data_IF_973147922701
#
_entry.id   IF_973147922701
#
_cell.length_a   1.000
_cell.length_b   1.000
_cell.length_c   1.000
_cell.angle_alpha   90.00
_cell.angle_beta   90.00
_cell.angle_gamma   90.00
#
_symmetry.space_group_name_H-M   'P 1'
#
loop_
_entity.id
_entity.type
_entity.pdbx_description
1 polymer ?
#
# COMPACT_ATOMS: atom_id res chain seq x y z
N UNK A 1 31.08 -5.59 21.40
CA UNK A 1 29.30 -5.36 21.66
C UNK A 1 28.95 -5.45 20.59
N UNK A 2 27.70 -6.54 19.83
CA UNK A 2 27.53 -6.70 18.43
C UNK A 2 26.60 -5.55 18.23
N UNK A 3 26.43 -4.98 17.35
CA UNK A 3 25.65 -4.11 16.55
C UNK A 3 23.64 -4.51 16.67
N UNK A 4 23.10 -3.37 17.46
CA UNK A 4 21.56 -3.67 17.57
C UNK A 4 21.39 -2.31 16.73
N UNK A 5 20.14 -3.43 15.49
CA UNK A 5 19.69 -2.40 14.93
C UNK A 5 18.29 -2.28 15.64
N UNK A 6 17.36 -1.75 15.59
CA UNK A 6 16.29 -1.34 16.18
C UNK A 6 15.17 -0.83 15.07
N UNK A 7 13.81 -1.87 14.55
CA UNK A 7 13.33 -1.70 13.45
C UNK A 7 11.93 -0.93 14.18
N UNK A 8 11.31 0.15 13.98
CA UNK A 8 10.08 0.73 14.39
C UNK A 8 9.17 0.06 13.33
N UNK A 9 7.64 -0.67 14.02
CA UNK A 9 6.93 -0.96 13.31
C UNK A 9 5.71 -0.48 13.75
N UNK A 10 4.39 -0.49 13.25
CA UNK A 10 3.13 -0.06 14.09
C UNK A 10 2.59 -1.50 14.88
N UNK A 11 1.82 -1.44 15.64
CA UNK A 11 1.63 -2.54 16.78
C UNK A 11 0.75 -3.76 15.88
N UNK A 12 -0.03 -2.79 14.27
CA UNK A 12 -0.89 -4.05 14.07
C UNK A 12 -0.45 -5.81 13.47
N UNK A 13 -1.09 -6.76 13.43
CA UNK A 13 -0.18 -7.78 12.84
C UNK A 13 0.01 -8.28 11.47
N UNK A 14 -0.43 -6.86 10.42
CA UNK A 14 0.28 -6.95 9.32
C UNK A 14 1.35 -6.19 9.49
N UNK A 15 1.22 -5.17 10.23
CA UNK A 15 2.46 -4.38 10.28
C UNK A 15 3.41 -5.29 10.58
N UNK A 16 3.87 -5.82 11.98
CA UNK A 16 4.36 -7.03 12.53
C UNK A 16 5.17 -7.61 11.82
N UNK A 17 4.23 -8.79 11.00
CA UNK A 17 4.26 -9.37 9.72
C UNK A 17 5.44 -8.93 8.79
N UNK A 18 5.11 -7.99 8.32
CA UNK A 18 5.69 -7.17 7.16
C UNK A 18 7.00 -6.38 8.06
N UNK A 19 7.71 -6.36 9.27
CA UNK A 19 8.74 -6.12 9.66
C UNK A 19 9.74 -7.13 9.75
N UNK A 20 9.09 -8.15 10.42
CA UNK A 20 9.39 -9.44 10.75
C UNK A 20 10.14 -9.82 8.89
N UNK A 21 9.51 -10.16 7.81
CA UNK A 21 10.07 -10.13 6.69
C UNK A 21 10.98 -9.60 6.35
N UNK A 22 11.13 -7.79 6.42
CA UNK A 22 12.26 -7.45 6.29
C UNK A 22 13.27 -7.57 7.18
N UNK A 23 13.39 -8.07 8.68
CA UNK A 23 14.25 -8.60 9.61
C UNK A 23 14.92 -9.83 9.39
N UNK A 24 14.29 -10.73 8.96
CA UNK A 24 14.71 -12.09 7.92
C UNK A 24 15.93 -11.81 7.04
N UNK A 25 15.51 -10.60 6.03
CA UNK A 25 16.09 -10.09 4.89
C UNK A 25 17.35 -9.82 5.62
N UNK A 26 17.66 -8.65 6.41
CA UNK A 26 18.54 -8.38 7.22
C UNK A 26 19.44 -9.32 8.13
N UNK A 27 18.53 -10.27 8.38
CA UNK A 27 19.49 -11.15 9.06
C UNK A 27 20.48 -11.99 8.07
N UNK A 28 19.92 -12.43 7.17
CA UNK A 28 20.73 -13.20 5.76
C UNK A 28 22.01 -12.29 5.37
N UNK A 29 21.61 -10.82 5.27
CA UNK A 29 22.31 -9.80 4.86
C UNK A 29 23.58 -9.44 5.97
N UNK A 30 23.11 -9.98 7.62
CA UNK A 30 23.92 -9.33 8.44
C UNK A 30 23.97 -10.39 9.52
N UNK A 31 24.57 -11.27 9.25
CA UNK A 31 24.10 -12.79 10.27
C UNK A 31 24.31 -12.33 11.84
N UNK A 32 25.21 -11.80 12.04
CA UNK A 32 25.69 -10.89 13.63
C UNK A 32 25.06 -10.30 14.33
N UNK A 33 24.15 -9.46 13.29
CA UNK A 33 23.55 -8.18 14.07
C UNK A 33 22.25 -8.48 14.96
N UNK A 34 21.97 -7.97 16.04
CA UNK A 34 21.04 -8.29 17.04
C UNK A 34 19.73 -7.10 16.05
N UNK A 35 18.98 -7.70 16.11
CA UNK A 35 17.23 -7.07 15.76
C UNK A 35 16.44 -7.15 16.77
N UNK A 36 16.02 -5.59 17.23
CA UNK A 36 15.03 -5.44 18.10
C UNK A 36 13.56 -4.86 17.32
N UNK A 37 12.34 -5.10 17.78
CA UNK A 37 11.06 -4.97 17.10
C UNK A 37 10.55 -3.88 18.10
N UNK A 38 10.13 -2.80 17.82
CA UNK A 38 9.91 -1.69 18.85
C UNK A 38 8.63 -1.17 17.72
N UNK A 39 7.77 -1.64 18.39
CA UNK A 39 6.60 -1.69 18.01
C UNK A 39 5.71 -0.25 18.76
N UNK A 40 4.55 0.35 18.03
CA UNK A 40 4.30 1.65 18.64
C UNK A 40 2.61 1.19 17.72
N UNK A 41 1.65 1.94 18.48
CA UNK A 41 0.77 2.65 18.00
C UNK A 41 0.58 4.10 17.43
N UNK A 42 -0.22 4.35 16.24
CA UNK A 42 -0.32 5.25 15.62
C UNK A 42 -1.91 5.88 16.33
N UNK A 43 -1.79 7.40 15.54
CA UNK A 43 -3.10 8.09 15.45
C UNK A 43 -3.92 7.48 15.16
N UNK A 44 -3.11 7.06 13.59
CA UNK A 44 -4.73 6.30 12.69
C UNK A 44 -5.02 5.03 13.19
N UNK A 45 -4.30 4.17 14.09
CA UNK A 45 -4.94 2.87 14.57
C UNK A 45 -5.81 3.58 15.74
N UNK A 46 -5.82 4.74 16.79
CA UNK A 46 -6.63 4.90 17.50
C UNK A 46 -8.11 5.37 16.94
N UNK A 47 -7.96 6.22 16.27
CA UNK A 47 -9.20 6.71 15.49
C UNK A 47 -9.46 6.00 14.65
N UNK A 48 -10.87 5.75 15.14
CA UNK A 48 -11.73 4.36 14.43
C UNK A 48 -13.15 4.91 14.34
N UNK A 49 -13.95 6.05 14.24
CA UNK A 49 -15.17 6.53 14.54
C UNK A 49 -15.34 7.26 12.99
N UNK A 50 -14.15 8.10 12.54
CA UNK A 50 -14.18 8.44 11.45
C UNK A 50 -13.48 7.97 10.20
N UNK A 51 -13.69 8.37 8.97
CA UNK A 51 -13.45 8.05 8.07
C UNK A 51 -12.05 8.85 7.63
N UNK A 52 -11.51 8.34 6.77
CA UNK A 52 -9.69 8.92 6.76
C UNK A 52 -9.56 10.13 5.86
N UNK A 53 -10.81 10.39 5.36
CA UNK A 53 -10.63 11.74 4.07
C UNK A 53 -11.42 12.53 5.19
N UNK A 54 -11.88 12.27 6.37
CA UNK A 54 -12.30 13.32 7.79
C UNK A 54 -11.81 13.82 8.78
N UNK A 55 -10.71 13.01 8.86
CA UNK A 55 -9.92 12.95 9.64
C UNK A 55 -9.01 14.24 9.38
N UNK A 56 -8.81 13.96 8.38
CA UNK A 56 -7.62 15.28 7.58
C UNK A 56 -5.99 14.77 8.31
N UNK A 57 -5.22 15.02 7.43
CA UNK A 57 -4.09 14.95 7.74
C UNK A 57 -2.88 14.00 7.09
N UNK A 58 -1.69 14.78 6.13
CA UNK A 58 -1.00 13.58 5.84
C UNK A 58 -0.05 12.95 6.56
N UNK A 59 -0.50 11.44 6.35
CA UNK A 59 0.96 10.47 7.51
C UNK A 59 0.16 10.49 8.74
N UNK A 60 -1.10 9.77 9.17
CA UNK A 60 -1.51 9.13 10.23
C UNK A 60 -0.79 8.33 10.68
N UNK A 61 -0.35 7.15 9.61
CA UNK A 61 0.02 5.99 10.59
C UNK A 61 1.62 6.47 10.39
N UNK A 62 2.36 7.23 9.97
CA UNK A 62 3.85 7.36 10.26
C UNK A 62 4.29 8.66 10.91
N UNK A 63 3.33 9.50 11.43
CA UNK A 63 4.00 10.69 12.49
C UNK A 63 4.55 10.22 13.80
N UNK A 64 4.38 9.36 14.69
CA UNK A 64 4.89 8.19 15.70
C UNK A 64 6.58 7.72 15.04
N UNK A 65 6.21 6.70 14.12
CA UNK A 65 7.63 6.28 13.67
C UNK A 65 8.78 6.82 13.11
N UNK A 66 7.96 8.55 12.29
CA UNK A 66 9.05 9.49 11.88
C UNK A 66 9.53 9.77 12.70
N UNK A 67 8.83 10.10 13.98
CA UNK A 67 9.60 10.75 15.45
C UNK A 67 10.46 10.01 15.92
N UNK A 68 9.88 8.91 16.35
CA UNK A 68 11.37 7.60 16.94
C UNK A 68 12.30 7.99 15.58
N UNK A 69 12.04 7.65 14.41
CA UNK A 69 13.10 7.89 13.90
C UNK A 69 14.46 8.78 13.74
N UNK A 70 13.47 10.19 13.92
CA UNK A 70 14.00 11.30 13.77
C UNK A 70 14.88 11.51 15.35
N UNK A 71 14.48 10.96 16.28
CA UNK A 71 14.81 11.12 17.35
C UNK A 71 16.04 10.16 17.91
N UNK A 72 16.33 8.92 16.78
CA UNK A 72 17.22 7.88 17.27
C UNK A 72 16.45 6.79 18.69
N UNK A 73 15.39 6.65 18.44
CA UNK A 73 14.71 5.85 19.27
C UNK A 73 14.29 4.53 18.33
N UNK A 74 14.52 4.70 17.48
CA UNK A 74 14.71 3.55 16.23
C UNK A 74 16.03 3.57 15.03
N UNK A 75 16.27 2.72 14.47
CA UNK A 75 17.23 2.88 13.60
C UNK A 75 16.74 3.13 11.74
N UNK A 76 15.60 1.83 12.19
CA UNK A 76 14.87 1.80 10.48
C UNK A 76 13.35 1.73 10.79
N UNK A 77 12.64 2.10 10.24
CA UNK A 77 11.17 1.90 9.97
C UNK A 77 10.49 1.48 8.95
N UNK A 78 9.72 0.75 9.07
CA UNK A 78 9.22 -0.19 8.24
C UNK A 78 7.63 0.01 7.66
N UNK A 79 7.40 0.10 6.71
CA UNK A 79 5.61 0.66 6.02
C UNK A 79 5.86 -0.20 5.24
N UNK A 80 4.15 -0.18 4.50
CA UNK A 80 3.53 -0.97 3.31
C UNK A 80 3.63 0.70 2.42
N UNK A 81 3.99 0.82 1.23
CA UNK A 81 4.60 1.77 0.52
C UNK A 81 3.15 2.64 0.20
N UNK A 82 2.22 2.08 -0.10
CA UNK A 82 0.88 2.76 -0.27
C UNK A 82 0.35 3.48 0.65
N UNK A 83 0.89 3.47 2.09
CA UNK A 83 0.45 4.20 3.25
C UNK A 83 0.91 5.38 3.45
N UNK A 84 2.44 5.78 2.86
CA UNK A 84 3.72 6.54 2.61
C UNK A 84 3.07 7.72 1.98
N UNK A 85 3.02 8.92 2.35
CA UNK A 85 2.65 10.07 1.58
C UNK A 85 3.55 10.26 0.36
N UNK A 86 2.98 10.75 -0.72
CA UNK A 86 4.22 11.07 -1.98
C UNK A 86 5.11 12.33 -1.98
N UNK A 87 4.99 13.28 -0.94
CA UNK A 87 6.16 14.04 -0.42
C UNK A 87 6.96 13.42 0.48
N UNK A 88 8.41 13.69 0.54
CA UNK A 88 8.83 12.62 1.13
C UNK A 88 9.97 13.63 2.42
N UNK A 89 10.06 13.53 3.56
CA UNK A 89 10.94 13.89 4.12
C UNK A 89 12.53 13.50 3.68
N UNK A 90 13.48 14.79 3.55
CA UNK A 90 14.85 14.98 2.97
C UNK A 90 15.61 14.38 4.11
N UNK A 91 14.93 14.27 5.43
CA UNK A 91 15.72 13.95 6.68
C UNK A 91 15.59 12.31 7.19
N UNK A 92 14.74 11.73 6.34
CA UNK A 92 14.01 10.62 6.82
C UNK A 92 13.99 9.92 5.50
N UNK A 93 14.38 9.31 4.42
CA UNK A 93 14.42 9.14 2.94
C UNK A 93 13.77 7.75 2.95
N UNK A 94 13.18 7.63 2.16
CA UNK A 94 12.70 6.13 1.85
C UNK A 94 13.96 5.24 1.17
N UNK A 95 14.51 4.47 1.91
CA UNK A 95 15.67 4.03 1.51
C UNK A 95 16.08 2.26 0.81
N UNK A 96 15.06 1.35 0.54
CA UNK A 96 14.67 0.02 0.21
C UNK A 96 13.50 -0.51 -0.24
N UNK A 97 13.22 -1.05 -1.20
CA UNK A 97 12.04 -1.29 -1.31
C UNK A 97 11.97 -3.08 -1.76
N UNK A 98 11.01 -3.31 -0.89
CA UNK A 98 10.98 -5.12 -0.99
C UNK A 98 10.63 -5.81 -2.15
N UNK A 99 10.77 -6.77 -2.40
CA UNK A 99 10.17 -7.80 -3.74
C UNK A 99 8.61 -7.54 -3.44
N UNK A 100 7.97 -6.86 -4.72
CA UNK A 100 6.50 -6.67 -4.83
C UNK A 100 5.54 -8.38 -4.23
N UNK A 101 4.55 -8.00 -3.64
CA UNK A 101 3.99 -9.02 -3.28
C UNK A 101 2.46 -8.77 -4.39
N UNK A 102 1.43 -9.52 -4.63
CA UNK A 102 0.11 -9.22 -5.69
C UNK A 102 0.11 -7.87 -5.27
N UNK A 103 0.27 -6.91 -6.42
CA UNK A 103 -0.58 -5.83 -6.50
C UNK A 103 -1.97 -5.43 -6.49
N UNK A 104 -3.21 -6.49 -6.25
CA UNK A 104 -4.15 -6.94 -7.01
C UNK A 104 -5.09 -6.31 -5.45
N UNK A 105 -6.14 -6.09 -5.49
CA UNK A 105 -7.39 -5.95 -5.13
C UNK A 105 -7.81 -7.27 -4.82
N UNK A 106 -8.71 -7.47 -4.41
CA UNK A 106 -9.44 -8.93 -4.06
C UNK A 106 -11.16 -8.34 -3.32
N UNK A 107 -12.10 -9.46 -4.07
CA UNK A 107 -13.19 -9.75 -3.42
C UNK A 107 -13.26 -10.73 -2.19
N UNK A 108 -14.10 -10.14 -0.70
CA UNK A 108 -13.95 -11.39 -0.14
C UNK A 108 -15.02 -11.82 0.40
N UNK A 109 -15.91 -13.00 0.34
CA UNK A 109 -16.95 -13.43 1.20
C UNK A 109 -17.07 -13.57 2.29
N UNK A 110 -18.33 -13.32 2.63
CA UNK A 110 -18.12 -14.24 4.53
C UNK A 110 -17.99 -15.52 4.06
N UNK A 111 -17.31 -16.65 5.71
CA UNK A 111 -16.96 -17.36 6.01
C UNK A 111 -17.98 -18.77 5.31
N UNK A 112 -18.09 -19.64 4.71
CA UNK A 112 -19.17 -20.21 4.00
C UNK A 112 -20.08 -20.10 2.63
N UNK A 113 -19.73 -18.67 2.10
CA UNK A 113 -20.75 -17.77 1.32
C UNK A 113 -19.79 -17.98 -0.02
N UNK A 114 -20.34 -18.36 -0.98
CA UNK A 114 -19.78 -18.75 -2.35
C UNK A 114 -20.49 -17.74 -3.41
N UNK A 115 -21.42 -17.22 -3.02
CA UNK A 115 -21.90 -16.16 -3.97
C UNK A 115 -22.34 -14.71 -3.24
N UNK A 116 -21.58 -13.93 -3.95
CA UNK A 116 -22.12 -12.51 -3.54
C UNK A 116 -23.45 -12.09 -3.48
N UNK A 117 -24.24 -11.39 -2.26
CA UNK A 117 -25.67 -11.50 -2.37
C UNK A 117 -25.87 -10.21 -2.61
N UNK A 118 -26.25 -8.87 -4.06
CA UNK A 118 -26.20 -7.57 -3.96
C UNK A 118 -27.17 -7.32 -3.54
N UNK A 119 -27.97 -7.86 -2.80
CA UNK A 119 -28.52 -6.38 -1.74
C UNK A 119 -28.21 -6.18 0.03
N UNK A 120 -26.78 -7.27 -0.17
CA UNK A 120 -25.79 -6.67 0.75
C UNK A 120 -24.94 -5.87 0.59
N UNK A 121 -24.42 -4.94 1.85
CA UNK A 121 -23.66 -3.87 1.31
C UNK A 121 -22.22 -4.42 1.04
N UNK A 122 -21.63 -3.93 0.42
CA UNK A 122 -19.98 -4.30 0.31
C UNK A 122 -19.05 -2.83 0.94
N UNK A 123 -18.57 -3.79 1.72
CA UNK A 123 -17.12 -3.01 3.03
C UNK A 123 -16.48 -2.95 1.91
N UNK A 124 -15.87 -1.31 2.09
CA UNK A 124 -14.91 -0.77 1.42
C UNK A 124 -14.18 0.55 1.79
N UNK A 125 -12.73 0.46 1.96
CA UNK A 125 -12.37 1.89 2.30
C UNK A 125 -11.56 2.06 1.17
N UNK A 126 -11.64 3.81 0.84
CA UNK A 126 -10.93 4.23 0.14
C UNK A 126 -11.82 4.35 -1.34
N UNK A 127 -12.17 6.23 -1.58
CA UNK A 127 -12.94 5.66 -2.88
C UNK A 127 -12.08 5.00 -4.57
N UNK A 128 -10.96 5.42 -4.47
CA UNK A 128 -10.13 4.42 -5.62
C UNK A 128 -11.14 3.17 -5.81
N UNK A 129 -11.15 1.70 -4.57
CA UNK A 129 -12.04 1.08 -4.99
C UNK A 129 -13.43 1.03 -5.29
N UNK A 130 -13.97 2.35 -4.13
CA UNK A 130 -15.60 2.10 -4.42
C UNK A 130 -16.00 2.44 -5.98
N UNK A 131 -14.70 3.72 -6.57
CA UNK A 131 -15.34 3.86 -7.94
C UNK A 131 -15.22 2.90 -8.74
N UNK A 132 -14.05 2.83 -8.84
CA UNK A 132 -13.92 0.77 -9.98
C UNK A 132 -14.55 -0.02 -9.60
N UNK A 133 -14.77 -0.26 -8.32
CA UNK A 133 -15.88 -1.53 -8.27
C UNK A 133 -17.24 -0.98 -8.51
N UNK A 134 -17.58 0.16 -8.39
CA UNK A 134 -19.11 0.62 -8.87
C UNK A 134 -19.22 0.45 -10.47
N UNK A 135 -18.19 0.53 -11.29
CA UNK A 135 -18.13 0.63 -12.58
C UNK A 135 -18.16 -0.71 -13.10
N UNK A 136 -17.57 -1.70 -12.35
CA UNK A 136 -17.76 -3.42 -12.68
C UNK A 136 -19.40 -3.84 -12.48
N UNK A 137 -19.99 -3.27 -11.19
CA UNK A 137 -20.84 -3.61 -10.56
C UNK A 137 -21.95 -2.57 -10.24
N UNK A 138 -22.63 -1.62 -11.38
CA UNK A 138 -23.25 -1.01 -11.02
C UNK A 138 -23.94 -0.41 -9.75
N UNK A 139 -24.97 -1.50 -9.46
CA UNK A 139 -25.80 -1.51 -8.75
C UNK A 139 -25.10 -2.21 -6.95
N UNK A 140 -24.66 -2.05 -7.48
CA UNK A 140 -23.55 -2.15 -6.03
C UNK A 140 -23.50 -1.25 -4.48
N UNK A 141 -24.17 -1.73 -3.81
CA UNK A 141 -24.18 -0.84 -2.38
C UNK A 141 -22.69 -0.63 -1.53
N UNK A 142 -22.59 -0.09 -1.53
CA UNK A 142 -21.05 0.17 -1.06
C UNK A 142 -21.03 0.77 0.25
N UNK A 143 -20.66 0.43 1.25
CA UNK A 143 -20.51 1.12 2.84
C UNK A 143 -19.26 1.22 2.96
N UNK A 144 -18.97 2.53 3.97
CA UNK A 144 -17.57 2.31 4.35
C UNK A 144 -16.98 1.42 5.62
N UNK A 145 -15.93 1.08 5.43
CA UNK A 145 -15.19 0.02 6.46
C UNK A 145 -14.02 0.53 7.16
N UNK A 146 -13.82 0.48 8.57
CA UNK A 146 -12.38 0.81 9.11
C UNK A 146 -12.60 -0.23 10.16
N UNK A 147 -11.07 -0.16 10.41
CA UNK A 147 -10.50 -1.16 11.40
C UNK A 147 -8.95 -2.01 10.59
N UNK A 148 -8.31 -2.94 10.64
CA UNK A 148 -7.40 -3.31 10.38
C UNK A 148 -8.20 -4.78 9.66
N UNK A 149 -7.15 -5.39 9.05
CA UNK A 149 -7.40 -6.64 7.82
C UNK A 149 -8.07 -7.48 8.55
N UNK A 150 -8.07 -8.20 10.26
CA UNK A 150 -8.79 -8.89 10.85
C UNK A 150 -10.01 -8.50 11.74
N UNK A 151 -9.95 -7.55 11.90
CA UNK A 151 -11.41 -6.59 12.24
C UNK A 151 -11.88 -6.40 11.45
N UNK A 152 -11.74 -6.50 10.43
CA UNK A 152 -12.55 -5.95 8.76
C UNK A 152 -13.52 -7.45 8.49
N UNK A 153 -12.47 -8.44 8.36
CA UNK A 153 -13.19 -10.00 8.54
C UNK A 153 -13.92 -10.31 9.62
N UNK A 154 -13.96 -9.94 10.75
CA UNK A 154 -14.58 -10.11 11.39
C UNK A 154 -15.82 -9.47 11.34
N UNK A 155 -16.22 -8.36 11.50
CA UNK A 155 -17.22 -7.48 10.81
C UNK A 155 -18.11 -8.12 9.77
N UNK A 156 -17.21 -8.71 8.79
CA UNK A 156 -17.65 -9.51 7.05
C UNK A 156 -18.41 -10.64 8.12
N UNK A 157 -17.96 -11.53 8.72
CA UNK A 157 -18.49 -12.94 9.25
C UNK A 157 -19.24 -12.80 10.35
N UNK A 158 -19.32 -11.65 10.87
CA UNK A 158 -20.51 -11.34 11.53
C UNK A 158 -21.79 -10.61 11.05
N UNK A 159 -21.85 -10.80 9.83
CA UNK A 159 -23.45 -10.42 8.57
C UNK A 159 -23.05 -8.97 8.79
N UNK A 160 -22.53 -8.22 9.26
CA UNK A 160 -22.81 -6.34 9.19
C UNK A 160 -22.02 -6.05 7.36
N UNK A 161 -21.30 -6.98 6.66
CA UNK A 161 -21.52 -6.33 5.40
C UNK A 161 -21.80 -8.17 4.34
N UNK A 162 -21.85 -7.66 3.37
CA UNK A 162 -22.17 -9.27 2.01
C UNK A 162 -20.82 -9.77 1.29
N UNK A 163 -20.02 -8.47 1.58
CA UNK A 163 -18.43 -8.70 1.33
C UNK A 163 -17.89 -7.60 1.06
N UNK A 164 -16.09 -7.79 1.20
CA UNK A 164 -15.28 -6.52 1.66
C UNK A 164 -14.36 -6.73 0.45
N UNK A 165 -13.70 -5.40 0.10
CA UNK A 165 -12.76 -4.82 -1.10
C UNK A 165 -11.27 -4.97 -0.24
N UNK A 166 -10.66 -6.20 -0.34
CA UNK A 166 -9.41 -5.88 0.24
C UNK A 166 -8.04 -6.00 -0.46
N UNK A 167 -6.56 -5.57 0.05
CA UNK A 167 -5.53 -5.43 -1.24
C UNK A 167 -5.36 -7.56 -0.85
N UNK A 168 -5.21 -7.89 -1.75
CA UNK A 168 -4.61 -9.36 -2.02
C UNK A 168 -3.36 -9.67 -0.82
N UNK A 169 -2.38 -9.03 -1.13
CA UNK A 169 -1.03 -8.58 -0.41
C UNK A 169 -1.14 -8.49 0.91
N UNK A 170 -2.11 -7.97 1.75
CA UNK A 170 -2.32 -8.25 2.87
C UNK A 170 -3.33 -9.78 3.47
N UNK A 171 -3.85 -10.16 2.89
CA UNK A 171 -4.25 -11.50 2.94
C UNK A 171 -3.23 -12.38 3.04
N UNK A 172 -2.05 -12.64 1.60
CA UNK A 172 -1.29 -13.59 1.60
C UNK A 172 -0.52 -13.34 2.48
N UNK A 173 -0.23 -12.49 3.65
CA UNK A 173 1.07 -11.73 4.29
C UNK A 173 0.29 -12.72 5.75
N UNK A 174 -0.71 -12.46 5.97
CA UNK A 174 -1.95 -13.03 7.09
C UNK A 174 -1.94 -14.50 7.19
N UNK A 175 -1.32 -15.19 6.14
CA UNK A 175 -1.91 -15.95 5.66
C UNK A 175 -3.59 -16.88 5.48
N UNK A 176 -4.20 -15.62 4.68
CA UNK A 176 -5.66 -15.58 4.73
C UNK A 176 -5.44 -15.88 2.87
N UNK A 177 -5.30 -16.40 2.69
CA UNK A 177 -5.37 -16.81 0.95
C UNK A 177 -6.49 -17.35 0.50
N UNK A 178 -6.75 -18.13 1.52
CA UNK A 178 -7.95 -19.07 1.53
C UNK A 178 -9.10 -18.42 1.66
N UNK A 179 -9.34 -17.29 2.29
CA UNK A 179 -10.83 -16.08 2.20
C UNK A 179 -10.91 -15.29 0.47
N UNK A 180 -9.61 -15.50 -0.07
CA UNK A 180 -10.21 -14.66 -1.46
C UNK A 180 -11.19 -15.29 -2.34
N UNK A 181 -12.25 -14.80 -2.75
CA UNK A 181 -13.59 -14.86 -3.48
C UNK A 181 -13.19 -15.33 -4.79
N UNK A 182 -12.94 -13.44 -5.44
CA UNK A 182 -12.58 -13.10 -6.77
C UNK A 182 -11.19 -12.32 -6.38
N UNK A 183 -10.14 -12.19 -7.39
CA UNK A 183 -9.04 -11.43 -7.43
C UNK A 183 -9.80 -10.44 -8.75
N UNK A 184 -9.36 -9.39 -8.95
CA UNK A 184 -9.25 -8.30 -9.74
C UNK A 184 -7.65 -8.13 -10.66
N UNK A 185 -7.76 -8.24 -12.04
CA UNK A 185 -7.13 -7.68 -12.40
C UNK A 185 -6.40 -6.30 -12.67
N UNK A 186 -5.32 -5.98 -12.58
CA UNK A 186 -5.49 -4.07 -12.73
C UNK A 186 -5.47 -3.18 -14.22
N UNK A 187 -6.14 -4.39 -14.74
CA UNK A 187 -7.11 -3.71 -15.56
C UNK A 187 -8.37 -3.50 -15.13
N UNK A 188 -9.33 -4.07 -14.74
CA UNK A 188 -10.68 -4.16 -14.01
C UNK A 188 -10.77 -3.34 -13.04
N UNK A 189 -9.29 -3.70 -11.60
CA UNK A 189 -9.27 -2.72 -10.86
C UNK A 189 -7.65 -1.98 -10.65
N UNK A 190 -7.23 -0.58 -11.04
CA UNK A 190 -6.01 -0.36 -10.88
C UNK A 190 -5.55 -0.24 -9.50
N UNK A 191 -4.62 -1.02 -9.26
CA UNK A 191 -3.97 -0.65 -8.00
C UNK A 191 -3.73 0.74 -6.94
N UNK A 192 -3.75 1.00 -5.97
CA UNK A 192 -2.79 2.06 -5.26
C UNK A 192 -1.70 2.04 -5.65
N UNK A 193 -1.06 3.09 -5.97
CA UNK A 193 0.56 3.31 -5.67
C UNK A 193 1.27 2.57 -4.87
N UNK A 194 2.61 1.75 -5.39
CA UNK A 194 3.14 1.23 -4.54
C UNK A 194 2.36 0.15 -3.66
N UNK A 195 1.06 -0.13 -3.67
CA UNK A 195 0.46 -1.46 -3.47
C UNK A 195 1.38 -2.94 -3.68
N UNK A 196 1.54 -4.11 -2.33
CA UNK A 196 1.96 -5.02 -2.35
C UNK A 196 3.52 -4.64 -1.83
N UNK A 197 4.02 -3.31 -1.74
CA UNK A 197 5.44 -3.33 -1.49
C UNK A 197 5.60 -2.90 -0.04
N UNK A 198 6.30 -3.52 0.81
CA UNK A 198 7.46 -3.16 1.71
C UNK A 198 8.48 -2.17 1.33
N UNK A 199 8.37 -0.93 2.23
CA UNK A 199 9.74 0.35 2.40
C UNK A 199 9.86 -0.38 3.40
N UNK A 200 11.67 0.29 3.11
CA UNK A 200 12.59 1.09 5.10
C UNK A 200 12.99 2.07 4.17
N UNK A 201 12.71 2.71 5.40
CA UNK A 201 12.76 4.15 6.24
C UNK A 201 14.13 4.24 7.16
N UNK A 202 15.27 5.18 6.66
CA UNK A 202 16.56 5.80 7.69
C UNK A 202 16.65 7.07 7.57
N UNK A 203 17.43 7.48 8.62
CA UNK A 203 18.09 8.88 9.03
C UNK A 203 18.89 8.78 7.75
N UNK A 204 19.04 9.84 7.25
CA UNK A 204 19.88 10.29 5.74
C UNK A 204 21.22 10.11 6.30
N UNK A 205 21.56 9.20 4.92
CA UNK A 205 23.30 8.81 5.24
C UNK A 205 23.12 7.44 6.01
N UNK A 206 22.19 6.80 6.70
CA UNK A 206 22.47 5.81 7.74
C UNK A 206 22.27 4.59 6.90
N UNK A 207 22.90 3.40 7.47
CA UNK A 207 22.16 2.41 6.71
C UNK A 207 22.77 2.20 4.97
N UNK A 208 23.66 3.24 4.63
CA UNK A 208 23.37 3.16 2.93
C UNK A 208 23.72 1.69 2.60
N UNK A 209 24.65 1.31 2.79
CA UNK A 209 24.70 0.01 2.13
C UNK A 209 24.11 -1.48 2.37
N UNK A 210 23.23 -1.97 3.59
CA UNK A 210 22.16 -2.48 3.67
C UNK A 210 21.07 -1.93 3.03
N UNK A 211 20.63 -1.07 3.05
CA UNK A 211 19.59 -0.55 2.31
C UNK A 211 19.59 -0.68 1.02
N UNK A 212 20.98 -0.73 0.08
CA UNK A 212 21.53 -0.89 -1.14
C UNK A 212 21.39 -2.28 -1.54
N UNK A 213 21.58 -3.23 -0.11
CA UNK A 213 21.40 -4.74 -0.44
C UNK A 213 19.84 -5.32 -0.49
N UNK A 214 19.43 -4.78 0.36
CA UNK A 214 17.49 -4.88 0.45
C UNK A 214 16.95 -4.22 -0.50
N UNK A 215 17.58 -3.63 -1.32
CA UNK A 215 16.58 -2.83 -2.74
C UNK A 215 16.35 -3.50 -3.91
N UNK A 216 14.97 -3.72 -3.97
CA UNK A 216 15.08 -4.50 -5.75
C UNK A 216 14.95 -3.25 -6.75
N UNK A 217 16.11 -2.82 -7.36
CA UNK A 217 15.63 -1.46 -8.17
C UNK A 217 14.99 -1.82 -9.27
N UNK A 218 14.29 -3.00 -10.10
CA UNK A 218 13.21 -2.96 -11.09
C UNK A 218 11.76 -2.73 -10.25
N UNK A 219 11.85 -3.03 -8.83
CA UNK A 219 10.48 -2.71 -7.98
C UNK A 219 10.26 -1.13 -7.58
N UNK A 220 11.72 -0.68 -7.46
CA UNK A 220 11.89 0.52 -6.92
C UNK A 220 11.35 1.16 -7.97
N UNK A 221 11.97 1.11 -9.81
CA UNK A 221 11.69 1.86 -10.45
C UNK A 221 10.61 1.94 -10.83
N UNK A 222 9.37 0.93 -10.85
CA UNK A 222 8.13 0.38 -10.53
C UNK A 222 7.48 1.26 -9.80
N UNK A 223 7.77 1.58 -8.72
CA UNK A 223 6.96 2.18 -7.50
C UNK A 223 7.03 3.61 -7.29
N UNK A 224 8.29 4.00 -7.46
CA UNK A 224 8.64 5.64 -7.91
C UNK A 224 8.29 6.33 -9.13
N UNK A 225 8.33 5.60 -10.59
CA UNK A 225 7.12 5.76 -11.38
C UNK A 225 5.17 6.27 -10.96
N UNK A 226 5.04 5.07 -10.20
CA UNK A 226 3.55 5.15 -9.92
C UNK A 226 3.35 6.19 -8.71
N UNK A 227 4.37 6.38 -7.61
CA UNK A 227 4.17 7.65 -6.43
C UNK A 227 4.27 9.17 -7.61
N UNK A 228 5.14 9.30 -8.86
CA UNK A 228 4.94 10.27 -9.28
C UNK A 228 3.92 10.58 -9.52
N UNK A 229 3.30 9.22 -10.75
CA UNK A 229 1.99 9.96 -10.92
C UNK A 229 0.79 10.00 -10.10
N UNK A 230 1.06 9.59 -9.23
CA UNK A 230 0.27 9.83 -7.80
C UNK A 230 0.09 11.61 -7.72
N UNK A 231 1.83 12.10 -7.44
CA UNK A 231 2.17 13.32 -7.31
C UNK A 231 1.36 14.40 -8.56
N UNK A 232 1.87 13.60 -9.40
CA UNK A 232 1.51 14.81 -10.77
C UNK A 232 -0.10 14.88 -10.82
N UNK A 233 -1.03 14.08 -10.15
CA UNK A 233 -2.51 14.11 -10.03
C UNK A 233 -2.52 15.21 -9.18
N UNK A 234 -1.69 15.27 -7.92
CA UNK A 234 -1.95 16.48 -6.73
C UNK A 234 -2.97 15.34 -5.91
N UNK A 235 -2.76 13.96 -6.06
CA UNK A 235 -3.62 12.88 -4.74
C UNK A 235 -2.32 13.12 -3.41
N UNK A 236 -3.05 12.33 -2.87
CA UNK A 236 -2.87 12.58 -1.15
C UNK A 236 -3.15 10.23 -1.16
N UNK A 237 -3.20 9.81 -0.32
CA UNK A 237 -3.29 8.54 0.28
C UNK A 237 -5.01 8.14 0.28
N UNK A 238 -5.80 9.20 0.29
CA UNK A 238 -7.25 8.96 0.23
C UNK A 238 -8.20 9.29 -1.15
N UNK A 239 -7.00 10.13 -2.31
CA UNK A 239 -7.59 10.40 -3.52
C UNK A 239 -7.44 9.23 -4.35
N UNK A 240 -9.23 9.30 -4.72
CA UNK A 240 -9.50 8.00 -6.13
C UNK A 240 -8.62 7.81 -7.30
N UNK A 241 -7.08 7.89 -6.93
CA UNK A 241 -5.51 7.72 -7.94
C UNK A 241 -5.82 6.35 -7.72
N UNK A 242 -5.46 5.19 -8.83
CA UNK A 242 -4.55 4.31 -9.18
C UNK A 242 -3.78 4.20 -9.84
N UNK A 243 -2.63 3.69 -9.65
CA UNK A 243 -1.30 3.17 -10.81
C UNK A 243 -0.79 1.63 -10.39
N UNK A 244 -0.29 1.54 -11.39
CA UNK A 244 0.44 0.48 -11.62
C UNK A 244 1.69 0.17 -12.80
N UNK A 245 2.65 -0.35 -12.44
CA UNK A 245 3.75 -0.36 -13.42
C UNK A 245 4.23 -1.84 -13.27
N UNK A 246 4.70 -1.99 -14.31
CA UNK A 246 4.63 -3.75 -14.78
C UNK A 246 5.66 -3.18 -15.32
N UNK A 247 6.79 -4.16 -15.50
CA UNK A 247 8.12 -4.35 -16.18
C UNK A 247 8.57 -5.86 -16.84
N UNK A 248 8.69 -5.89 -18.28
CA UNK A 248 8.91 -6.84 -18.75
C UNK A 248 9.84 -6.65 -19.53
N UNK A 249 11.28 -7.15 -18.97
CA UNK A 249 12.73 -6.79 -19.56
C UNK A 249 12.78 -5.08 -19.41
N UNK A 250 13.34 -4.46 -20.24
CA UNK A 250 13.28 -3.21 -20.48
C UNK A 250 11.61 -2.45 -21.13
N UNK A 251 10.57 -3.16 -21.24
CA UNK A 251 9.52 -2.45 -21.29
C UNK A 251 8.78 -1.82 -20.13
N UNK A 252 7.97 -1.04 -19.59
CA UNK A 252 6.93 -0.90 -19.17
C UNK A 252 5.92 -0.69 -19.76
N UNK A 253 4.95 -0.82 -19.07
CA UNK A 253 3.89 -0.89 -18.91
C UNK A 253 3.13 -0.28 -17.70
N UNK A 254 2.15 0.96 -18.06
CA UNK A 254 1.92 1.81 -16.59
C UNK A 254 0.32 1.99 -16.68
N UNK A 255 -0.65 1.28 -15.85
CA UNK A 255 -1.77 1.43 -15.76
C UNK A 255 -2.47 2.65 -14.60
N UNK A 256 -3.33 3.22 -15.27
CA UNK A 256 -3.72 4.71 -14.33
C UNK A 256 -5.11 4.55 -14.64
N UNK A 257 -5.72 5.12 -13.32
CA UNK A 257 -7.22 5.27 -12.84
C UNK A 257 -6.98 6.49 -12.64
N UNK A 258 -8.15 7.47 -12.58
CA UNK A 258 -8.15 9.09 -11.61
C UNK A 258 -9.79 9.10 -11.65
N UNK A 259 -10.45 9.49 -10.59
CA UNK A 259 -11.71 9.28 -9.78
C UNK A 259 -12.06 10.61 -9.76
N UNK A 260 -11.04 11.98 -9.81
CA UNK A 260 -10.44 13.30 -9.59
C UNK A 260 -11.97 13.90 -10.28
N UNK A 261 -12.95 14.99 -9.66
CA UNK A 261 -13.46 15.25 -10.42
C UNK A 261 -15.16 15.01 -10.28
N UNK A 262 -14.97 12.84 -10.07
CA UNK A 262 -15.68 12.70 -9.42
C UNK A 262 -16.29 11.25 -11.18
N UNK A 263 -15.67 12.00 -11.90
CA UNK A 263 -16.06 11.00 -13.06
C UNK A 263 -14.63 9.86 -13.20
N UNK A 264 -14.83 8.91 -13.60
CA UNK A 264 -14.32 7.55 -13.32
C UNK A 264 -13.01 7.82 -14.73
N UNK A 265 -11.44 7.57 -14.78
CA UNK A 265 -10.92 7.55 -16.27
C UNK A 265 -9.80 6.72 -16.30
N UNK A 266 -10.01 6.16 -17.23
CA UNK A 266 -8.66 5.14 -17.14
C UNK A 266 -8.13 5.28 -18.33
N UNK A 267 -6.38 4.74 -17.91
CA UNK A 267 -5.42 5.30 -19.37
C UNK A 267 -4.39 4.66 -19.41
N UNK A 268 -3.55 4.24 -20.00
CA UNK A 268 -2.78 3.27 -20.23
C UNK A 268 -1.06 3.77 -21.58
N UNK A 269 0.05 3.55 -20.59
CA UNK A 269 1.21 4.04 -21.54
C UNK A 269 2.06 3.10 -21.55
N UNK A 270 2.69 2.85 -22.41
CA UNK A 270 3.79 2.24 -22.61
C UNK A 270 5.25 2.51 -23.29
N UNK A 271 6.53 2.17 -22.61
CA UNK A 271 7.68 2.27 -23.27
C UNK A 271 8.76 1.70 -22.42
N UNK A 272 9.84 2.46 -23.04
CA UNK A 272 10.72 1.96 -22.21
C UNK A 272 11.29 1.99 -21.00
N UNK A 273 11.87 1.39 -20.38
CA UNK A 273 11.65 1.62 -18.76
C UNK A 273 12.65 2.84 -18.71
N UNK A 274 13.78 3.17 -19.28
CA UNK A 274 14.78 4.38 -18.91
C UNK A 274 13.65 5.64 -19.04
N UNK A 275 12.79 5.73 -19.84
CA UNK A 275 11.72 6.64 -20.05
C UNK A 275 10.44 6.53 -18.78
N UNK A 276 10.70 6.35 -18.01
CA UNK A 276 9.89 5.99 -16.65
C UNK A 276 8.79 7.50 -16.29
N UNK A 277 9.86 8.32 -16.49
CA UNK A 277 9.08 9.83 -16.07
C UNK A 277 8.28 10.59 -16.39
N UNK A 278 8.80 10.00 -17.87
CA UNK A 278 7.96 10.75 -19.26
C UNK A 278 6.57 10.20 -19.53
N UNK A 279 6.21 8.74 -19.05
CA UNK A 279 5.64 7.09 -18.91
C UNK A 279 4.72 8.39 -18.28
N UNK A 280 4.92 8.42 -16.80
CA UNK A 280 3.92 8.71 -15.78
C UNK A 280 3.48 10.41 -16.55
N UNK A 281 4.16 11.26 -16.79
CA UNK A 281 3.94 12.35 -17.52
C UNK A 281 2.63 12.28 -18.18
N UNK A 282 2.95 11.40 -19.11
CA UNK A 282 1.96 11.20 -20.50
C UNK A 282 0.74 10.44 -20.13
N UNK A 283 0.53 9.60 -18.78
CA UNK A 283 -0.38 8.91 -18.14
C UNK A 283 -0.77 10.12 -17.56
N UNK A 284 -0.44 11.02 -16.42
CA UNK A 284 -0.94 11.98 -15.70
C UNK A 284 -1.99 13.11 -16.50
N UNK A 285 -1.42 13.50 -17.82
CA UNK A 285 -2.06 14.06 -19.24
C UNK A 285 -3.34 13.72 -19.89
N UNK A 286 -2.80 12.20 -19.92
CA UNK A 286 -4.42 11.72 -20.46
C UNK A 286 -5.81 11.59 -18.94
N UNK A 287 -5.62 11.41 -18.19
CA UNK A 287 -6.10 11.27 -16.98
C UNK A 287 -6.49 12.90 -16.25
N UNK A 288 -6.10 13.32 -17.17
CA UNK A 288 -6.73 14.93 -16.79
C UNK A 288 -7.51 15.64 -17.73
N UNK A 289 -7.25 14.96 -18.88
CA UNK A 289 -8.31 15.22 -19.98
C UNK A 289 -9.64 14.82 -19.81
#
# INVERSE_FOLDING_TARGET
>A
MGTVIRIGSRSSRLAVIQSKLIMEEIQKIMPDVKLELVTMKTTGDKILHQTLDKIGGKGLFLKELDAALLSGKVDLCIHSLKDVPTEENAAIPLGAYSIRETPGDVLVLPKGVFHWNPAQPIGCAGLRRTMQFQELYSDAVIKPIRGNVLTRLEKLDSGAYGALILAEAGLKRLNLSDRISVRFSPEQMVPAAGQGVIVTQSRAGEYSELLKQLNHPDVALCVKTERRLSALLEGDCSAPIGCHARLCGNHMTLYGFSGLGGVPKHALVQGEKTNAAALAEALARQLQE
#
